data_IF_146050905442
#
_entry.id   IF_146050905442
#
_cell.length_a   1.000
_cell.length_b   1.000
_cell.length_c   1.000
_cell.angle_alpha   90.00
_cell.angle_beta   90.00
_cell.angle_gamma   90.00
#
_symmetry.space_group_name_H-M   'P 1'
#
loop_
_entity.id
_entity.type
_entity.pdbx_description
1 polymer ?
#
# COMPACT_ATOMS: atom_id res chain seq x y z
N UNK A 1 -1.93 14.48 19.27
CA UNK A 1 -2.89 13.53 19.10
C UNK A 1 -2.49 12.53 20.21
N UNK A 2 -3.16 11.76 21.31
CA UNK A 2 -3.22 10.88 22.27
C UNK A 2 -2.90 9.51 21.71
N UNK A 3 -2.16 8.81 22.34
CA UNK A 3 -1.13 7.65 22.07
C UNK A 3 -2.32 6.38 21.84
N UNK A 4 -2.48 5.53 21.12
CA UNK A 4 -3.49 4.86 20.51
C UNK A 4 -2.68 3.62 20.96
N UNK A 5 -3.91 2.87 22.22
CA UNK A 5 -3.05 2.17 23.42
C UNK A 5 -3.91 0.59 22.49
N UNK A 6 -5.29 0.54 22.49
CA UNK A 6 -6.45 -0.31 22.14
C UNK A 6 -7.12 -0.18 21.13
N UNK A 7 -7.53 -1.08 20.58
CA UNK A 7 -8.31 -1.15 19.19
C UNK A 7 -9.53 -0.31 19.31
N UNK A 8 -10.35 -0.42 20.92
CA UNK A 8 -11.41 0.92 20.63
C UNK A 8 -10.48 2.46 20.51
N UNK A 9 -9.29 2.72 20.89
CA UNK A 9 -8.67 4.14 20.73
C UNK A 9 -8.86 4.36 19.32
N UNK A 10 -8.93 3.41 18.60
CA UNK A 10 -8.50 3.14 17.30
C UNK A 10 -9.42 3.53 16.27
N UNK A 11 -10.42 2.89 16.81
CA UNK A 11 -11.99 3.26 16.33
C UNK A 11 -12.54 4.12 16.40
N UNK A 12 -12.08 4.99 17.48
CA UNK A 12 -12.38 6.12 17.93
C UNK A 12 -12.32 7.40 17.29
N UNK A 13 -10.83 7.00 17.22
CA UNK A 13 -9.89 7.83 16.14
C UNK A 13 -10.69 7.97 14.47
N UNK A 14 -10.59 7.20 14.08
CA UNK A 14 -11.07 6.79 13.16
C UNK A 14 -12.82 7.52 12.85
N UNK A 15 -13.55 7.33 13.77
CA UNK A 15 -14.88 7.73 14.18
C UNK A 15 -14.83 9.41 13.85
N UNK A 16 -14.20 9.77 14.66
CA UNK A 16 -14.12 11.02 15.24
C UNK A 16 -13.14 12.26 13.58
N UNK A 17 -12.03 11.53 12.60
CA UNK A 17 -11.75 12.04 11.42
C UNK A 17 -12.48 11.88 10.49
N UNK A 18 -13.41 10.72 10.56
CA UNK A 18 -14.50 10.16 9.45
C UNK A 18 -15.69 11.52 9.59
N UNK A 19 -15.99 12.05 10.35
CA UNK A 19 -16.93 12.47 11.19
C UNK A 19 -17.05 13.55 10.30
N UNK A 20 -16.24 14.64 10.40
CA UNK A 20 -15.60 15.71 9.44
C UNK A 20 -15.49 15.78 7.76
N UNK A 21 -15.66 14.74 7.38
CA UNK A 21 -15.70 14.42 6.20
C UNK A 21 -16.95 14.60 5.35
N UNK A 22 -16.89 15.57 4.34
CA UNK A 22 -18.51 15.33 3.45
C UNK A 22 -18.68 14.34 3.18
N UNK A 23 -20.19 14.44 2.70
CA UNK A 23 -21.23 12.84 2.11
C UNK A 23 -20.55 13.08 0.69
N UNK A 24 -19.69 13.45 -0.04
CA UNK A 24 -19.19 13.73 -1.42
C UNK A 24 -17.85 12.73 -1.43
N UNK A 25 -16.93 12.28 -0.55
CA UNK A 25 -15.65 11.94 -0.27
C UNK A 25 -15.59 10.59 -0.01
N UNK A 26 -14.95 10.03 -0.93
CA UNK A 26 -14.62 8.44 -0.38
C UNK A 26 -13.64 8.46 0.17
N UNK A 27 -13.50 7.59 1.04
CA UNK A 27 -12.71 7.21 2.22
C UNK A 27 -11.91 5.80 1.84
N UNK A 28 -10.63 5.55 1.90
CA UNK A 28 -9.91 5.00 1.96
C UNK A 28 -8.65 4.53 3.25
N UNK A 29 -8.38 3.23 3.59
CA UNK A 29 -7.26 3.38 4.36
C UNK A 29 -6.05 2.52 3.72
N UNK A 30 -4.91 2.75 4.40
CA UNK A 30 -3.74 1.72 3.57
C UNK A 30 -3.30 1.88 5.30
N UNK A 31 -2.30 0.34 5.68
CA UNK A 31 -1.62 -0.47 6.61
C UNK A 31 -0.24 0.08 6.28
N UNK A 32 0.96 0.66 6.83
CA UNK A 32 2.19 0.69 6.87
C UNK A 32 3.18 0.44 7.72
N UNK A 33 3.78 -0.36 8.03
CA UNK A 33 4.26 -1.31 8.66
C UNK A 33 5.19 -0.04 9.62
N UNK A 34 5.19 1.32 9.25
CA UNK A 34 6.15 2.21 9.68
C UNK A 34 5.84 3.73 9.60
N UNK A 35 6.00 4.91 10.30
CA UNK A 35 5.54 5.99 10.19
C UNK A 35 6.45 6.43 9.49
N UNK A 36 6.76 6.66 7.82
CA UNK A 36 7.50 7.67 6.60
C UNK A 36 7.61 8.58 6.81
N UNK A 37 8.07 9.16 6.43
CA UNK A 37 8.14 10.96 6.57
C UNK A 37 7.45 11.23 5.06
N UNK A 38 7.10 10.32 4.07
CA UNK A 38 6.22 10.55 2.82
C UNK A 38 4.92 9.48 2.93
N UNK A 39 4.23 9.29 3.52
CA UNK A 39 3.24 8.41 3.69
C UNK A 39 2.38 8.11 2.30
N UNK A 40 1.67 7.25 2.06
CA UNK A 40 0.88 6.77 0.90
C UNK A 40 1.64 6.55 0.18
N UNK A 41 3.18 6.80 -0.08
CA UNK A 41 3.98 6.68 -1.27
C UNK A 41 4.41 5.33 -1.91
N UNK A 42 4.10 5.35 -3.15
CA UNK A 42 4.53 3.88 -3.89
C UNK A 42 5.93 3.53 -3.82
N UNK A 43 6.07 2.15 -3.48
CA UNK A 43 7.56 1.96 -3.46
C UNK A 43 8.49 1.82 -4.70
N UNK A 44 7.87 2.39 -5.99
CA UNK A 44 8.77 2.50 -6.73
C UNK A 44 9.25 4.11 -6.87
N UNK A 45 8.51 4.59 -6.22
CA UNK A 45 8.92 6.27 -6.06
C UNK A 45 10.14 6.24 -4.69
N UNK A 46 9.70 5.58 -3.37
CA UNK A 46 9.81 5.46 -2.36
C UNK A 46 11.75 4.86 -2.44
N UNK A 47 11.66 3.60 -3.45
CA UNK A 47 13.34 3.47 -3.85
C UNK A 47 14.02 3.97 -4.66
N UNK A 48 13.43 5.23 -5.07
CA UNK A 48 14.60 6.51 -6.26
C UNK A 48 14.71 5.90 -7.32
N UNK A 49 14.18 4.36 -7.57
CA UNK A 49 14.41 3.38 -8.70
C UNK A 49 14.17 4.41 -10.42
N UNK A 50 13.40 5.04 -10.39
CA UNK A 50 13.32 6.04 -11.65
C UNK A 50 14.40 7.47 -11.36
N UNK A 51 14.47 8.17 -10.77
CA UNK A 51 15.71 8.79 -10.57
C UNK A 51 17.01 8.59 -11.81
N UNK A 52 16.98 7.14 -11.36
CA UNK A 52 18.62 6.45 -12.21
C UNK A 52 18.25 5.64 -13.42
N UNK A 53 16.42 4.93 -13.95
CA UNK A 53 15.84 4.29 -15.04
C UNK A 53 14.46 4.73 -15.00
N UNK A 54 14.39 6.34 -15.58
CA UNK A 54 13.20 6.46 -16.21
C UNK A 54 11.56 5.62 -16.42
N UNK A 55 12.65 4.74 -17.07
CA UNK A 55 11.88 3.73 -17.83
C UNK A 55 11.99 2.19 -17.17
N UNK A 56 12.19 2.35 -16.09
CA UNK A 56 12.41 0.93 -15.35
C UNK A 56 11.18 0.29 -15.00
N UNK A 57 9.93 0.59 -14.92
CA UNK A 57 8.80 -0.10 -14.67
C UNK A 57 7.72 -0.48 -16.27
N UNK A 58 8.21 0.39 -17.18
CA UNK A 58 7.98 0.13 -18.58
C UNK A 58 8.93 -1.27 -18.57
N UNK A 59 9.77 -1.14 -18.97
CA UNK A 59 10.89 -2.42 -19.18
C UNK A 59 10.77 -3.50 -18.35
N UNK A 60 10.68 -3.54 -17.18
CA UNK A 60 10.12 -4.84 -15.63
C UNK A 60 9.10 -5.17 -16.39
N UNK A 61 7.74 -4.78 -16.85
CA UNK A 61 6.30 -4.98 -17.24
C UNK A 61 6.50 -5.70 -18.49
N UNK A 62 7.22 -5.08 -19.29
CA UNK A 62 7.60 -5.55 -20.50
C UNK A 62 7.89 -7.15 -20.65
N UNK A 63 9.29 -7.36 -19.94
CA UNK A 63 10.36 -8.63 -19.16
C UNK A 63 9.42 -9.79 -18.65
N UNK A 64 8.70 -8.83 -17.85
CA UNK A 64 7.33 -9.68 -17.31
C UNK A 64 6.67 -10.68 -18.07
N UNK A 65 6.30 -10.17 -19.16
CA UNK A 65 5.16 -10.29 -20.29
C UNK A 65 6.14 -11.06 -21.37
N UNK A 66 6.80 -10.92 -21.59
CA UNK A 66 7.92 -12.06 -22.34
C UNK A 66 8.55 -12.93 -21.88
N UNK A 67 7.98 -13.53 -20.48
CA UNK A 67 8.90 -14.11 -19.80
C UNK A 67 7.62 -15.19 -18.83
N UNK A 68 6.63 -14.85 -19.40
CA UNK A 68 5.15 -15.53 -18.91
C UNK A 68 4.74 -15.11 -17.60
N UNK A 69 5.53 -14.25 -17.11
CA UNK A 69 4.94 -14.25 -15.40
C UNK A 69 3.93 -13.63 -15.18
N UNK A 70 2.97 -12.69 -15.93
CA UNK A 70 2.19 -12.09 -15.90
C UNK A 70 1.31 -12.66 -16.89
N UNK A 71 -0.39 -12.73 -16.71
CA UNK A 71 -1.47 -13.32 -17.84
C UNK A 71 -2.30 -12.21 -18.04
N UNK A 72 -1.68 -11.03 -17.77
CA UNK A 72 -2.50 -9.54 -17.83
C UNK A 72 -2.09 -8.72 -19.27
N UNK A 73 -2.96 -8.79 -20.35
CA UNK A 73 -2.82 -8.10 -21.25
C UNK A 73 -2.50 -6.37 -21.27
N UNK A 74 -3.06 -5.84 -20.50
CA UNK A 74 -3.33 -4.06 -20.36
C UNK A 74 -1.79 -3.70 -19.43
N UNK A 75 -1.58 -2.79 -19.47
CA UNK A 75 -0.03 -2.42 -18.60
C UNK A 75 -0.95 -2.55 -16.86
N UNK A 76 -2.20 -1.79 -16.51
CA UNK A 76 -2.98 -1.81 -15.40
C UNK A 76 -2.73 -3.19 -14.90
N UNK A 77 -3.18 -4.22 -15.69
CA UNK A 77 -3.38 -5.61 -15.41
C UNK A 77 -1.66 -6.53 -14.95
N UNK A 78 -0.25 -6.17 -16.05
CA UNK A 78 0.36 -6.26 -15.66
C UNK A 78 1.07 -5.64 -14.33
N UNK A 79 1.02 -4.52 -14.16
CA UNK A 79 1.11 -3.49 -12.65
C UNK A 79 0.55 -4.08 -11.64
N UNK A 80 -0.49 -4.84 -12.14
CA UNK A 80 -1.25 -5.47 -10.68
C UNK A 80 -0.23 -6.93 -10.68
N UNK A 81 -0.23 -7.63 -11.49
CA UNK A 81 0.52 -8.41 -11.40
C UNK A 81 1.71 -8.44 -10.36
N UNK A 82 2.91 -8.01 -11.00
CA UNK A 82 3.59 -7.32 -10.51
C UNK A 82 3.89 -6.68 -8.71
N UNK A 83 3.29 -6.21 -8.63
CA UNK A 83 2.40 -5.59 -7.55
C UNK A 83 2.29 -7.18 -6.34
N UNK A 84 1.55 -7.79 -6.70
CA UNK A 84 1.11 -8.73 -6.27
C UNK A 84 2.56 -9.81 -6.35
N UNK A 85 3.63 -9.31 -6.70
CA UNK A 85 4.92 -10.28 -7.09
C UNK A 85 5.62 -10.08 -6.18
N UNK A 86 5.79 -8.84 -5.41
CA UNK A 86 6.52 -8.03 -4.51
C UNK A 86 7.40 -7.24 -5.43
N UNK A 87 7.03 -7.00 -6.70
CA UNK A 87 7.81 -6.02 -7.09
C UNK A 87 7.94 -4.56 -7.35
N UNK A 88 8.27 -3.77 -7.58
CA UNK A 88 8.27 -2.07 -7.08
C UNK A 88 7.15 -1.54 -8.04
N UNK A 89 6.20 -1.00 -7.94
CA UNK A 89 5.11 -0.24 -8.34
C UNK A 89 4.74 1.02 -7.95
N UNK A 90 3.95 1.61 -9.19
CA UNK A 90 3.44 2.89 -9.11
C UNK A 90 2.34 2.34 -8.52
N UNK A 91 1.45 1.32 -8.03
CA UNK A 91 0.02 1.38 -7.22
C UNK A 91 0.51 1.29 -5.98
N UNK A 92 -0.74 1.41 -5.00
CA UNK A 92 -1.07 1.48 -3.75
C UNK A 92 -2.12 0.77 -3.57
N UNK A 93 -2.09 -0.21 -2.63
CA UNK A 93 -2.78 -1.12 -2.02
C UNK A 93 -3.78 -0.32 -0.77
N UNK A 94 -4.87 -0.49 -1.05
CA UNK A 94 -5.89 0.37 -0.12
C UNK A 94 -7.17 -0.58 0.18
N UNK A 95 -7.83 0.04 1.25
CA UNK A 95 -9.33 -0.99 1.59
C UNK A 95 -10.16 0.17 1.81
N UNK A 96 -11.18 -0.51 2.12
CA UNK A 96 -12.22 0.67 2.81
C UNK A 96 -12.47 0.28 4.28
N UNK A 97 -11.60 -0.65 4.66
CA UNK A 97 -12.02 -1.37 5.98
C UNK A 97 -10.58 -0.94 6.84
N UNK A 98 -10.74 0.17 7.87
CA UNK A 98 -9.88 0.21 8.94
C UNK A 98 -9.20 -0.49 9.78
N UNK A 99 -9.79 -1.56 9.47
CA UNK A 99 -9.05 -3.06 10.74
C UNK A 99 -8.51 -3.54 10.22
N UNK A 100 -8.71 -4.22 8.71
CA UNK A 100 -7.93 -4.66 7.67
C UNK A 100 -6.77 -3.55 7.35
N UNK A 101 -6.72 -2.59 6.91
CA UNK A 101 -5.60 -1.49 7.08
C UNK A 101 -4.66 -1.64 8.49
N UNK A 102 -5.15 -1.88 9.75
CA UNK A 102 -4.07 -1.81 10.96
C UNK A 102 -3.99 -3.60 10.97
N UNK A 103 -4.49 -4.45 10.29
CA UNK A 103 -3.97 -5.64 10.28
C UNK A 103 -2.81 -5.82 9.49
N UNK A 104 -2.57 -4.87 8.31
CA UNK A 104 -0.93 -5.26 7.21
C UNK A 104 -0.19 -4.13 8.17
N UNK A 105 -0.61 -3.59 8.62
CA UNK A 105 0.46 -2.49 9.67
C UNK A 105 1.25 -3.08 10.63
N UNK A 106 1.04 -3.76 11.36
CA UNK A 106 1.34 -4.92 12.72
C UNK A 106 1.33 -6.24 12.14
N UNK A 107 1.08 -6.58 11.21
CA UNK A 107 1.12 -8.19 10.81
C UNK A 107 2.74 -8.58 10.60
N UNK A 108 3.99 -7.48 10.22
CA UNK A 108 5.14 -8.24 10.32
C UNK A 108 5.30 -8.15 11.65
N UNK A 109 5.07 -7.19 12.88
CA UNK A 109 5.39 -7.77 14.47
C UNK A 109 4.58 -8.50 14.96
N UNK A 110 3.69 -9.10 14.51
CA UNK A 110 3.00 -10.33 15.11
C UNK A 110 3.62 -11.49 15.21
N UNK A 111 4.60 -11.38 13.91
CA UNK A 111 5.42 -13.08 13.80
C UNK A 111 6.64 -13.06 14.13
N UNK A 112 7.17 -11.73 14.70
CA UNK A 112 8.34 -11.65 15.64
C UNK A 112 8.29 -12.10 17.11
N UNK A 113 7.18 -12.14 17.57
CA UNK A 113 6.90 -12.42 18.77
C UNK A 113 6.60 -14.47 19.23
N UNK A 114 6.51 -15.27 17.88
CA UNK A 114 6.18 -16.52 17.59
C UNK A 114 7.52 -17.11 17.47
N UNK A 115 9.32 -16.89 17.49
CA UNK A 115 10.06 -17.00 17.44
C UNK A 115 11.01 -17.26 18.41
#
# INVERSE_FOLDING_TARGET
MDEIRHISDYIRAIETITADIGKNKTIVFRGEIEKFSKPCYPNLFRQRILERNPYFEKNQLDEMAANHLTNGETYLEKAIDAQHGGFPSRLLDVTYNCLIALYFAVTPFYHEEEE
#
